data_IF_294300003038
#
_entry.id   IF_294300003038
#
_cell.length_a   1.000
_cell.length_b   1.000
_cell.length_c   1.000
_cell.angle_alpha   90.00
_cell.angle_beta   90.00
_cell.angle_gamma   90.00
#
_symmetry.space_group_name_H-M   'P 1'
#
loop_
_entity.id
_entity.type
_entity.pdbx_description
1 polymer ?
#
# COMPACT_ATOMS: atom_id res chain seq x y z
N UNK A 1 16.93 20.19 12.93
CA UNK A 1 15.81 20.45 13.83
C UNK A 1 14.45 19.18 13.61
N UNK A 2 14.17 19.02 12.53
CA UNK A 2 13.43 17.58 12.82
C UNK A 2 13.53 16.66 13.57
N UNK A 3 14.66 16.32 13.53
CA UNK A 3 15.52 14.78 14.44
C UNK A 3 15.52 15.38 15.19
N UNK A 4 15.49 16.30 16.13
CA UNK A 4 16.25 16.86 17.37
C UNK A 4 14.32 16.69 17.94
N UNK A 5 13.45 17.39 17.19
CA UNK A 5 11.88 17.33 17.85
C UNK A 5 11.81 16.30 17.73
N UNK A 6 11.71 14.94 16.62
CA UNK A 6 11.18 14.11 16.92
C UNK A 6 11.94 13.23 18.17
N UNK A 7 13.04 13.04 18.20
CA UNK A 7 14.03 12.66 19.33
C UNK A 7 13.34 13.15 21.01
N UNK A 8 13.03 14.64 21.16
CA UNK A 8 12.48 15.02 22.59
C UNK A 8 11.48 14.42 22.64
N UNK A 9 10.82 14.61 21.85
CA UNK A 9 9.18 13.95 22.24
C UNK A 9 8.72 12.44 21.46
N UNK A 10 9.98 11.77 21.98
CA UNK A 10 9.73 10.05 21.83
C UNK A 10 8.90 9.63 21.79
N UNK A 11 8.42 9.79 23.25
CA UNK A 11 7.04 9.16 23.49
C UNK A 11 6.14 9.63 22.55
N UNK A 12 5.80 11.00 21.89
CA UNK A 12 4.59 10.90 21.27
C UNK A 12 4.74 10.50 19.93
N UNK A 13 5.80 10.45 18.97
CA UNK A 13 7.11 9.88 18.24
C UNK A 13 6.62 8.17 17.97
N UNK A 14 6.68 7.60 19.22
CA UNK A 14 6.70 6.07 18.81
C UNK A 14 4.94 5.91 19.16
N UNK A 15 4.16 6.70 19.64
CA UNK A 15 2.57 6.51 19.67
C UNK A 15 2.11 6.86 18.33
N UNK A 16 2.96 7.85 17.67
CA UNK A 16 2.40 8.11 16.32
C UNK A 16 2.83 6.72 15.34
N UNK A 17 3.68 6.48 15.43
CA UNK A 17 4.17 5.39 14.56
C UNK A 17 3.15 4.35 14.83
N UNK A 18 2.81 4.08 16.46
CA UNK A 18 1.85 2.90 16.40
C UNK A 18 0.46 3.48 16.36
N UNK A 19 -0.01 4.19 16.23
CA UNK A 19 -1.64 4.48 15.79
C UNK A 19 -1.39 4.90 14.39
N UNK A 20 -0.47 5.09 13.80
CA UNK A 20 -0.30 5.03 11.89
C UNK A 20 -0.51 3.34 11.38
N UNK A 21 0.19 2.60 11.92
CA UNK A 21 0.02 0.76 12.07
C UNK A 21 -1.20 0.37 12.31
N UNK A 22 -1.69 1.09 13.44
CA UNK A 22 -3.23 0.30 13.70
C UNK A 22 -4.43 0.71 12.94
N UNK A 23 -3.88 2.47 12.40
CA UNK A 23 -4.71 3.04 11.52
C UNK A 23 -5.29 2.42 9.48
N UNK A 24 -3.40 2.25 8.97
CA UNK A 24 -3.43 1.05 8.31
C UNK A 24 -3.47 -0.52 8.49
N UNK A 25 -4.30 -1.40 9.27
CA UNK A 25 -4.77 -2.64 9.98
C UNK A 25 -5.88 -2.51 9.59
N UNK A 26 -6.77 -1.13 10.16
CA UNK A 26 -7.99 -0.78 9.86
C UNK A 26 -8.60 -0.42 8.87
N UNK A 27 -7.96 0.66 7.86
CA UNK A 27 -8.14 0.76 6.87
C UNK A 27 -8.29 -0.30 5.79
N UNK A 28 -6.95 -1.56 5.60
CA UNK A 28 -7.15 -2.60 4.83
C UNK A 28 -8.42 -3.26 5.21
N UNK A 29 -8.68 -3.16 6.40
CA UNK A 29 -9.60 -4.01 6.30
C UNK A 29 -11.46 -3.93 5.86
N UNK A 30 -11.50 -2.29 6.31
CA UNK A 30 -12.78 -1.72 5.96
C UNK A 30 -12.42 -1.68 4.31
N UNK A 31 -11.28 -1.11 3.39
CA UNK A 31 -11.24 -1.54 1.92
C UNK A 31 -11.26 -2.79 1.68
N UNK A 32 -11.08 -4.02 2.65
CA UNK A 32 -11.45 -5.52 1.96
C UNK A 32 -12.76 -5.60 2.09
N UNK A 33 -13.55 -5.36 2.90
CA UNK A 33 -15.08 -5.30 3.08
C UNK A 33 -15.53 -4.69 2.05
N UNK A 34 -15.47 -3.03 1.65
CA UNK A 34 -15.74 -2.81 0.62
C UNK A 34 -15.78 -3.24 -0.31
N UNK A 35 -14.41 -3.82 -0.88
CA UNK A 35 -14.14 -4.61 -2.28
C UNK A 35 -14.68 -5.34 -2.76
N UNK A 36 -15.91 -6.37 -1.49
CA UNK A 36 -16.11 -7.71 -1.34
C UNK A 36 -17.66 -7.07 -2.21
N UNK A 37 -18.29 -6.17 -1.17
CA UNK A 37 -19.27 -5.53 -1.73
C UNK A 37 -19.60 -5.09 -3.62
N UNK A 38 -18.64 -5.07 -4.44
CA UNK A 38 -18.50 -4.28 -5.53
C UNK A 38 -17.77 -5.37 -6.06
N UNK A 39 -17.27 -6.45 -6.07
CA UNK A 39 -16.85 -7.42 -6.67
C UNK A 39 -17.24 -7.60 -8.31
N UNK A 40 -18.58 -7.61 -8.30
CA UNK A 40 -19.17 -8.06 -9.55
C UNK A 40 -18.49 -6.43 -10.55
N UNK A 41 -17.86 -5.37 -10.21
CA UNK A 41 -17.72 -4.19 -11.05
C UNK A 41 -15.74 -4.13 -10.99
N UNK A 42 -15.59 -4.42 -9.94
CA UNK A 42 -14.06 -4.52 -9.63
C UNK A 42 -13.68 -5.56 -8.95
N UNK A 43 -12.61 -5.89 -9.73
CA UNK A 43 -11.77 -7.50 -8.73
C UNK A 43 -10.83 -7.34 -9.09
N UNK A 44 -9.74 -7.89 -7.96
CA UNK A 44 -8.18 -8.29 -8.57
C UNK A 44 -7.96 -9.82 -8.31
N UNK A 45 -7.45 -10.39 -9.12
CA UNK A 45 -6.62 -11.54 -8.98
C UNK A 45 -6.07 -12.14 -7.63
N UNK A 46 -6.54 -12.90 -6.80
CA UNK A 46 -5.97 -13.39 -5.89
C UNK A 46 -6.90 -12.66 -4.34
N UNK A 47 -6.14 -11.63 -3.55
CA UNK A 47 -6.56 -11.29 -2.23
C UNK A 47 -6.52 -9.60 -2.69
N UNK A 48 -7.42 -9.31 -1.55
CA UNK A 48 -7.20 -7.74 -1.51
C UNK A 48 -6.21 -7.11 -1.30
N UNK A 49 -5.05 -7.36 -0.10
CA UNK A 49 -4.06 -7.59 0.81
C UNK A 49 -3.01 -8.09 -0.47
N UNK A 50 -2.39 -6.93 -0.75
CA UNK A 50 -0.71 -7.45 -1.04
C UNK A 50 0.44 -7.75 -0.54
N UNK A 51 0.08 -7.44 0.53
CA UNK A 51 1.12 -8.13 1.74
C UNK A 51 1.02 -9.55 1.75
N UNK A 52 1.64 -10.64 1.08
CA UNK A 52 1.53 -12.01 1.58
C UNK A 52 1.40 -12.38 3.12
N UNK A 53 1.99 -11.84 3.80
CA UNK A 53 2.75 -11.81 5.52
C UNK A 53 0.79 -11.43 5.73
N UNK A 54 0.03 -10.42 5.27
CA UNK A 54 -1.68 -10.68 6.08
C UNK A 54 -2.28 -10.76 5.07
N UNK A 55 -2.23 -11.37 4.24
CA UNK A 55 -3.42 -11.79 3.08
C UNK A 55 -4.24 -12.73 4.02
N UNK A 56 -3.75 -13.63 4.27
CA UNK A 56 -4.69 -14.87 4.97
C UNK A 56 -5.23 -13.82 6.40
N UNK A 57 -4.87 -12.95 7.17
CA UNK A 57 -5.41 -12.66 8.13
C UNK A 57 -7.01 -11.42 7.75
N UNK A 58 -6.68 -10.77 6.41
CA UNK A 58 -7.19 -9.88 5.75
C UNK A 58 -8.67 -11.00 5.26
N UNK A 59 -8.04 -11.93 4.30
CA UNK A 59 -9.33 -12.69 3.59
C UNK A 59 -9.96 -13.38 4.77
N UNK A 60 -9.92 -13.25 5.47
CA UNK A 60 -10.40 -14.06 6.94
C UNK A 60 -11.66 -13.31 7.42
N UNK A 61 -11.58 -12.31 7.41
CA UNK A 61 -11.64 -11.32 7.64
C UNK A 61 -12.15 -10.71 9.10
N UNK A 62 -11.14 -11.84 10.13
CA UNK A 62 -11.22 -11.29 11.55
C UNK A 62 -10.10 -10.21 11.39
N UNK A 63 -10.45 -9.31 12.95
CA UNK A 63 -10.37 -7.95 12.91
C UNK A 63 -9.91 -7.91 13.97
N UNK A 64 -9.56 -9.13 15.00
CA UNK A 64 -8.33 -9.33 16.06
C UNK A 64 -7.21 -10.50 15.52
N UNK A 65 -6.33 -9.85 15.88
CA UNK A 65 -4.69 -10.26 15.83
C UNK A 65 -4.44 -10.10 16.82
N UNK A 66 -3.62 -10.78 17.40
CA UNK A 66 -1.83 -11.11 18.03
C UNK A 66 -0.94 -10.90 17.68
N UNK A 67 -0.87 -11.14 16.28
CA UNK A 67 0.27 -10.60 15.42
C UNK A 67 0.02 -8.99 14.99
N UNK A 68 -1.19 -8.81 14.93
CA UNK A 68 -1.34 -7.27 15.08
C UNK A 68 -0.45 -6.53 16.18
N UNK A 69 -0.94 -7.09 17.29
CA UNK A 69 -0.34 -6.33 19.11
C UNK A 69 0.77 -6.18 18.57
N UNK A 70 1.39 -7.78 18.66
CA UNK A 70 2.54 -8.28 18.71
C UNK A 70 4.07 -7.26 17.38
N UNK A 71 3.44 -7.03 16.36
CA UNK A 71 3.80 -5.65 15.74
C UNK A 71 4.03 -4.12 16.30
N UNK A 72 2.60 -4.28 16.64
CA UNK A 72 2.82 -2.54 17.15
C UNK A 72 3.77 -2.69 18.53
N UNK A 73 3.65 -3.98 19.33
CA UNK A 73 4.88 -3.83 20.32
C UNK A 73 6.13 -3.71 20.18
N UNK A 74 6.18 -4.75 19.20
CA UNK A 74 7.39 -4.90 18.56
C UNK A 74 8.22 -3.39 17.58
N UNK A 75 7.65 -2.75 17.14
CA UNK A 75 7.51 -1.14 16.60
C UNK A 75 7.83 -0.73 18.02
N UNK A 76 7.32 0.43 19.01
CA UNK A 76 7.54 0.70 20.32
C UNK A 76 8.50 0.59 20.68
N UNK A 77 8.95 -1.10 21.09
CA UNK A 77 10.06 -1.49 21.48
C UNK A 77 11.00 -0.73 21.17
N UNK A 78 11.43 -1.39 19.52
CA UNK A 78 12.39 -1.12 18.37
C UNK A 78 12.46 0.48 19.09
N UNK A 79 11.46 1.38 18.47
CA UNK A 79 12.05 2.70 18.64
C UNK A 79 12.73 3.21 19.65
N UNK A 80 11.90 2.79 21.01
CA UNK A 80 12.44 3.43 22.69
C UNK A 80 13.82 2.08 22.63
N UNK A 81 14.61 1.38 21.98
CA UNK A 81 15.66 1.26 22.29
C UNK A 81 16.33 2.03 21.70
N UNK A 82 16.38 2.65 20.18
CA UNK A 82 16.87 3.17 19.33
C UNK A 82 16.55 4.67 19.96
N UNK A 83 15.46 4.99 20.91
CA UNK A 83 15.86 6.31 21.71
C UNK A 83 16.73 6.22 22.86
N UNK A 84 17.21 5.15 23.31
CA UNK A 84 17.98 4.54 24.71
C UNK A 84 19.45 4.89 23.83
N UNK A 85 19.52 4.56 22.76
CA UNK A 85 20.81 4.57 22.08
C UNK A 85 21.12 5.70 22.12
N UNK A 86 20.23 6.73 21.41
CA UNK A 86 20.82 8.34 21.19
C UNK A 86 20.80 9.10 22.33
N UNK A 87 20.64 8.10 23.16
CA UNK A 87 20.93 9.32 24.57
C UNK A 87 22.66 9.66 24.85
N UNK A 88 22.69 10.93 25.09
CA UNK A 88 24.49 11.29 25.70
C UNK A 88 24.90 10.42 26.61
N UNK A 89 26.34 10.28 26.17
CA UNK A 89 27.43 8.84 26.97
C UNK A 89 27.16 7.97 26.68
N UNK A 90 26.14 7.02 25.88
CA UNK A 90 25.85 5.58 25.71
C UNK A 90 26.55 5.35 24.53
N UNK A 91 26.35 5.84 22.91
CA UNK A 91 27.06 5.31 21.66
C UNK A 91 27.56 6.13 21.19
N UNK A 92 26.83 7.69 21.36
CA UNK A 92 27.33 8.85 20.48
C UNK A 92 26.71 9.00 19.65
N UNK A 93 25.73 8.24 19.15
CA UNK A 93 24.71 8.62 18.21
C UNK A 93 23.52 9.54 18.43
N UNK A 94 23.76 10.53 17.12
CA UNK A 94 23.32 11.86 17.46
C UNK A 94 21.64 11.97 17.67
N UNK A 95 20.63 12.81 17.39
CA UNK A 95 19.19 12.87 17.09
C UNK A 95 18.60 12.13 15.75
N UNK A 96 20.13 12.41 14.80
CA UNK A 96 19.61 12.34 13.51
C UNK A 96 19.94 10.75 13.50
N UNK A 97 19.72 9.74 14.18
CA UNK A 97 19.70 8.13 13.99
C UNK A 97 18.25 7.74 14.77
N UNK A 98 17.75 8.60 15.36
CA UNK A 98 16.47 8.28 16.08
C UNK A 98 15.05 8.45 14.88
N UNK A 99 16.02 10.06 13.94
CA UNK A 99 14.90 10.91 12.99
C UNK A 99 14.81 9.84 12.03
N UNK A 100 15.83 9.34 11.71
CA UNK A 100 16.11 8.09 10.71
C UNK A 100 15.43 7.29 10.94
N UNK A 101 15.16 6.41 12.04
CA UNK A 101 14.80 5.57 12.34
C UNK A 101 12.74 5.40 12.41
N UNK A 102 12.60 7.00 13.03
CA UNK A 102 10.89 7.41 12.61
C UNK A 102 10.68 7.26 11.24
N UNK A 103 11.35 7.65 10.59
CA UNK A 103 11.35 8.43 9.23
C UNK A 103 11.41 7.07 8.10
N UNK A 104 11.71 6.12 8.53
CA UNK A 104 11.61 4.63 8.00
C UNK A 104 10.13 4.13 8.13
N UNK A 105 9.62 4.69 9.01
CA UNK A 105 8.35 3.80 9.21
C UNK A 105 6.93 4.79 8.91
N UNK A 106 7.51 6.03 9.32
CA UNK A 106 6.29 7.14 9.48
C UNK A 106 6.18 7.58 7.74
N UNK A 107 7.33 7.87 7.49
CA UNK A 107 7.24 8.03 5.78
C UNK A 107 6.84 7.44 5.03
N UNK A 108 7.07 5.99 5.65
CA UNK A 108 6.17 4.56 4.63
C UNK A 108 5.07 4.45 4.94
N UNK A 109 4.55 4.61 5.76
CA UNK A 109 2.94 4.74 6.63
C UNK A 109 2.10 5.95 5.70
N UNK A 110 2.56 6.84 5.01
CA UNK A 110 1.76 8.36 4.96
C UNK A 110 1.32 7.59 3.70
N UNK A 111 2.26 7.30 2.48
CA UNK A 111 1.15 7.07 1.19
C UNK A 111 0.48 5.77 1.27
N UNK A 112 1.03 4.47 1.89
CA UNK A 112 0.04 3.35 2.12
C UNK A 112 -1.35 3.79 3.05
N UNK A 113 -1.43 4.99 3.59
CA UNK A 113 -2.83 5.07 4.61
C UNK A 113 -3.40 6.04 3.76
N UNK A 114 -2.47 6.74 3.39
CA UNK A 114 -3.25 7.85 1.42
C UNK A 114 -4.15 6.93 0.60
N UNK A 115 -3.17 5.67 0.64
CA UNK A 115 -3.70 4.75 -0.86
C UNK A 115 -4.85 3.71 -0.74
N UNK A 116 -5.04 3.69 1.02
CA UNK A 116 -6.06 2.76 1.59
C UNK A 116 -7.57 3.48 1.77
N UNK A 117 -7.17 4.56 2.08
CA UNK A 117 -8.10 6.01 2.64
C UNK A 117 -8.67 5.92 0.71
N UNK A 118 -7.74 6.27 -0.17
CA UNK A 118 -8.47 6.49 -2.04
C UNK A 118 -8.90 4.97 -2.08
N UNK A 119 -8.46 3.99 -2.02
CA UNK A 119 -9.11 3.02 -2.27
C UNK A 119 -10.69 2.39 -1.70
N UNK A 120 -10.85 3.07 -0.30
CA UNK A 120 -11.80 3.06 0.34
C UNK A 120 -13.43 3.99 -0.05
N UNK A 121 -12.87 5.05 -0.61
CA UNK A 121 -13.34 5.62 -1.06
C UNK A 121 -14.48 5.26 -2.77
N UNK A 122 -12.82 4.63 -3.15
CA UNK A 122 -13.35 4.43 -4.42
C UNK A 122 -14.69 3.33 -4.68
N UNK A 123 -14.18 2.48 -3.74
CA UNK A 123 -15.19 1.09 -3.67
C UNK A 123 -16.91 1.91 -3.02
N UNK A 124 -16.67 2.71 -2.41
CA UNK A 124 -17.62 3.37 -1.45
C UNK A 124 -18.61 4.11 -2.69
N UNK A 125 -17.89 4.66 -4.45
CA UNK A 125 -18.49 5.20 -5.22
C UNK A 125 -18.86 4.44 -5.89
N UNK A 126 -17.79 3.09 -5.99
CA UNK A 126 -18.86 1.79 -7.10
C UNK A 126 -19.51 1.25 -6.38
N UNK A 127 -20.12 1.43 -5.44
CA UNK A 127 -21.49 0.83 -4.96
C UNK A 127 -22.73 1.28 -5.45
N UNK A 128 -22.40 2.64 -6.05
CA UNK A 128 -23.40 3.08 -6.75
C UNK A 128 -23.15 2.57 -8.53
N UNK A 129 -24.58 2.05 -8.54
CA UNK A 129 -24.68 1.54 -10.32
C UNK A 129 -24.59 2.82 -11.22
N UNK A 130 -24.50 3.61 -11.01
CA UNK A 130 -24.42 4.82 -12.07
C UNK A 130 -22.84 5.41 -12.19
N UNK A 131 -22.18 4.84 -11.14
CA UNK A 131 -20.83 5.49 -11.50
C UNK A 131 -19.80 4.75 -12.34
N UNK A 132 -19.84 3.74 -13.16
CA UNK A 132 -19.28 2.65 -13.72
C UNK A 132 -19.74 1.72 -14.59
N UNK A 133 -19.73 1.56 -15.72
CA UNK A 133 -20.57 0.74 -16.59
C UNK A 133 -19.45 -0.15 -17.48
N UNK A 134 -20.27 -1.38 -16.63
CA UNK A 134 -18.89 -2.68 -16.69
C UNK A 134 -18.22 -3.15 -15.79
N UNK A 135 -17.41 -3.83 -15.77
CA UNK A 135 -16.38 -4.30 -15.14
C UNK A 135 -14.80 -3.86 -14.98
N UNK A 136 -13.83 -3.72 -13.87
CA UNK A 136 -12.58 -3.80 -13.98
C UNK A 136 -12.24 -5.25 -13.03
N UNK A 137 -11.32 -5.63 -13.95
CA UNK A 137 -10.27 -7.12 -13.04
C UNK A 137 -9.17 -6.61 -13.55
N UNK A 138 -8.62 -6.60 -12.56
CA UNK A 138 -6.52 -6.67 -12.30
C UNK A 138 -5.98 -8.25 -11.91
N UNK A 139 -5.14 -8.26 -12.73
CA UNK A 139 -4.17 -9.23 -12.92
C UNK A 139 -3.27 -8.94 -11.55
N UNK A 140 -2.43 -9.80 -10.63
CA UNK A 140 -2.05 -9.28 -9.50
C UNK A 140 -0.46 -8.72 -9.48
N UNK A 141 0.17 -8.97 -10.23
CA UNK A 141 1.26 -8.65 -11.18
C UNK A 141 1.09 -6.93 -11.72
N UNK A 142 0.15 -6.88 -12.20
CA UNK A 142 -0.16 -5.06 -12.48
C UNK A 142 -0.28 -4.54 -11.21
N UNK A 143 -1.03 -4.90 -10.32
CA UNK A 143 -1.51 -3.83 -8.86
C UNK A 143 0.11 -3.98 -8.17
N UNK A 144 0.70 -5.28 -7.85
CA UNK A 144 1.81 -4.95 -7.68
C UNK A 144 2.99 -3.54 -8.55
N UNK A 145 2.39 -3.68 -9.76
CA UNK A 145 4.02 -2.78 -10.67
C UNK A 145 2.86 -1.19 -9.92
N UNK A 146 1.95 -1.33 -9.86
CA UNK A 146 1.33 0.02 -9.51
C UNK A 146 1.76 0.34 -7.81
N UNK A 147 1.20 -0.14 -7.20
CA UNK A 147 2.31 0.23 -5.93
C UNK A 147 3.16 0.41 -5.90
N UNK A 148 4.63 -0.73 -6.26
CA UNK A 148 5.63 0.05 -6.14
C UNK A 148 6.00 1.06 -7.19
N UNK A 149 4.95 1.45 -8.21
CA UNK A 149 5.72 3.07 -8.88
C UNK A 149 4.58 3.91 -8.48
N UNK A 150 3.97 3.80 -7.39
CA UNK A 150 3.14 5.17 -6.49
C UNK A 150 4.02 5.17 -5.22
N UNK A 151 4.24 4.17 -4.42
CA UNK A 151 5.65 4.50 -3.33
C UNK A 151 6.81 4.88 -3.89
N UNK A 152 7.34 4.28 -4.79
CA UNK A 152 8.78 5.04 -5.31
C UNK A 152 8.69 6.43 -5.52
N UNK A 153 7.24 7.21 -6.08
CA UNK A 153 7.17 8.52 -5.92
C UNK A 153 7.23 9.40 -5.15
N UNK A 154 6.29 8.80 -3.92
CA UNK A 154 6.97 9.11 -2.39
C UNK A 154 8.64 8.96 -1.86
N UNK A 155 8.77 8.01 -2.38
CA UNK A 155 10.66 7.90 -2.08
C UNK A 155 11.12 9.06 -2.46
N UNK A 156 10.82 9.44 -3.97
CA UNK A 156 11.57 10.71 -4.66
C UNK A 156 11.24 11.87 -3.96
N UNK A 157 10.16 12.46 -3.39
CA UNK A 157 9.71 13.55 -2.74
C UNK A 157 10.62 13.33 -1.50
N UNK A 158 10.86 12.30 -0.64
CA UNK A 158 11.28 12.93 0.53
C UNK A 158 12.78 12.63 0.13
N UNK A 159 13.70 12.27 -0.89
CA UNK A 159 14.80 12.56 -1.66
C UNK A 159 14.89 13.74 -1.16
N UNK A 160 13.92 14.63 -2.49
CA UNK A 160 13.71 15.97 -2.88
C UNK A 160 13.88 16.68 -1.49
N UNK A 161 12.59 16.57 -0.34
CA UNK A 161 12.80 17.60 0.84
C UNK A 161 14.08 16.94 1.72
N UNK A 162 14.68 15.71 1.56
CA UNK A 162 16.38 15.50 2.28
C UNK A 162 17.22 16.35 1.74
N UNK A 163 17.21 16.59 0.48
CA UNK A 163 18.33 17.50 -0.32
C UNK A 163 18.46 19.11 0.74
N UNK A 164 17.61 20.16 0.54
CA UNK A 164 17.60 21.42 1.00
C UNK A 164 17.60 21.26 3.14
N UNK A 165 17.30 20.07 3.23
CA UNK A 165 16.93 20.21 4.84
C UNK A 165 18.00 19.37 5.41
N UNK A 166 18.78 18.27 4.91
CA UNK A 166 19.53 17.78 5.51
C UNK A 166 18.95 16.66 6.83
N UNK A 167 17.37 16.26 7.12
CA UNK A 167 17.15 15.82 8.09
C UNK A 167 17.20 14.43 7.57
N UNK A 168 17.73 13.58 8.31
CA UNK A 168 18.10 12.16 8.65
C UNK A 168 16.07 11.45 8.44
N UNK A 169 15.34 11.98 8.60
CA UNK A 169 14.07 11.96 8.63
C UNK A 169 13.46 11.18 7.56
N UNK A 170 14.02 12.57 6.52
CA UNK A 170 13.43 12.13 5.07
C UNK A 170 14.09 11.05 4.73
N UNK A 171 16.00 11.08 4.42
CA UNK A 171 16.35 9.86 4.10
C UNK A 171 15.64 8.74 4.28
N UNK A 172 15.39 8.42 5.52
CA UNK A 172 14.83 7.45 6.44
C UNK A 172 13.39 7.10 5.89
N UNK A 173 12.59 7.99 5.51
CA UNK A 173 11.21 7.62 4.37
C UNK A 173 12.00 7.63 2.94
N UNK A 174 12.65 8.19 2.30
CA UNK A 174 12.88 7.58 1.09
C UNK A 174 14.03 5.84 0.91
N UNK A 175 14.41 5.54 1.70
CA UNK A 175 14.84 4.50 1.85
C UNK A 175 14.22 3.30 2.07
N UNK A 176 12.76 3.88 3.12
CA UNK A 176 12.13 2.84 3.11
C UNK A 176 11.06 2.68 2.30
N UNK A 177 10.78 3.82 1.45
CA UNK A 177 9.62 3.56 0.11
C UNK A 177 10.44 3.06 -1.11
N UNK A 178 11.65 3.10 -0.93
CA UNK A 178 12.57 2.61 -2.68
C UNK A 178 12.88 1.00 -1.73
N UNK A 179 12.67 0.55 -0.79
CA UNK A 179 12.99 -0.96 -0.33
C UNK A 179 11.76 -1.51 -0.63
N UNK A 180 10.46 -0.66 -0.37
CA UNK A 180 8.86 -1.69 -0.43
C UNK A 180 8.69 -1.30 -1.61
N UNK A 181 8.98 -0.27 -2.65
CA UNK A 181 9.12 -0.74 -4.46
C UNK A 181 9.88 -1.32 -5.14
N UNK A 182 10.85 -1.98 -4.31
CA UNK A 182 11.58 -2.66 -4.58
C UNK A 182 10.90 -4.28 -4.68
N UNK A 183 10.71 -4.30 -3.65
CA UNK A 183 9.43 -5.88 -2.78
C UNK A 183 8.54 -5.58 -3.65
N UNK A 184 7.71 -4.99 -3.58
CA UNK A 184 6.44 -4.82 -4.63
C UNK A 184 6.65 -5.10 -6.13
N UNK A 185 7.97 -4.89 -7.15
CA UNK A 185 8.22 -5.12 -8.32
C UNK A 185 8.86 -6.76 -8.37
N UNK A 186 9.11 -6.76 -7.24
CA UNK A 186 9.62 -8.11 -7.42
C UNK A 186 8.58 -9.55 -7.20
N UNK A 187 7.34 -8.91 -6.31
CA UNK A 187 6.42 -9.99 -6.30
C UNK A 187 5.51 -9.71 -7.80
N UNK A 188 5.98 -8.55 -7.98
CA UNK A 188 5.33 -8.45 -9.32
C UNK A 188 5.68 -9.22 -11.04
N UNK A 189 7.25 -9.19 -10.89
CA UNK A 189 7.30 -9.89 -11.48
C UNK A 189 6.94 -11.98 -11.30
N UNK A 190 7.24 -12.23 -9.95
CA UNK A 190 7.16 -13.57 -9.64
C UNK A 190 5.34 -13.82 -10.26
N UNK A 191 4.71 -12.68 -9.78
CA UNK A 191 3.15 -13.22 -10.15
C UNK A 191 2.93 -13.31 -11.27
N UNK A 192 3.98 -12.72 -12.84
CA UNK A 192 3.78 -12.42 -14.47
C UNK A 192 3.34 -13.82 -14.71
N UNK A 193 2.68 -13.76 -15.65
CA UNK A 193 2.52 -15.39 -16.32
C UNK A 193 4.07 -15.51 -17.45
N UNK A 194 4.34 -16.61 -17.12
CA UNK A 194 5.37 -16.92 -18.57
C UNK A 194 5.19 -17.27 -19.45
N UNK A 195 3.68 -16.64 -19.81
CA UNK A 195 3.47 -16.61 -21.25
C UNK A 195 2.29 -16.12 -21.43
N UNK A 196 1.99 -15.21 -22.43
CA UNK A 196 0.85 -14.48 -23.03
C UNK A 196 -0.03 -15.64 -23.20
N UNK A 197 -1.01 -15.83 -22.50
CA UNK A 197 -2.22 -16.16 -22.50
C UNK A 197 -2.32 -15.54 -23.78
N UNK A 198 -2.78 -16.19 -25.36
CA UNK A 198 -3.15 -15.85 -26.09
C UNK A 198 -4.50 -15.18 -25.76
N UNK A 199 -5.03 -14.37 -25.78
CA UNK A 199 -6.38 -13.79 -25.64
C UNK A 199 -6.87 -14.22 -27.05
N UNK A 200 -7.18 -15.27 -27.43
CA UNK A 200 -8.36 -15.68 -28.41
C UNK A 200 -9.70 -14.21 -28.49
N UNK A 201 -9.26 -13.13 -28.87
CA UNK A 201 -10.28 -12.49 -28.78
C UNK A 201 -10.90 -13.23 -29.89
N UNK A 202 -12.21 -13.69 -29.34
CA UNK A 202 -13.56 -14.21 -29.86
C UNK A 202 -14.45 -13.18 -30.69
N UNK A 203 -13.85 -12.41 -31.79
CA UNK A 203 -14.18 -11.51 -32.55
C UNK A 203 -15.10 -12.65 -32.84
N UNK A 204 -16.23 -12.56 -32.79
CA UNK A 204 -17.53 -13.63 -32.69
C UNK A 204 -17.26 -13.00 -34.57
N UNK A 205 -17.30 -13.99 -35.67
CA UNK A 205 -17.40 -13.87 -37.03
C UNK A 205 -18.64 -12.89 -37.03
N UNK A 206 -19.24 -12.46 -37.87
CA UNK A 206 -20.25 -11.79 -38.27
C UNK A 206 -20.98 -12.59 -38.59
N UNK A 207 -22.11 -12.61 -37.95
CA UNK A 207 -23.11 -13.66 -37.99
C UNK A 207 -24.03 -13.21 -39.29
N UNK A 208 -23.64 -14.38 -40.25
CA UNK A 208 -24.01 -13.71 -41.53
C UNK A 208 -25.60 -13.09 -41.50
N UNK A 209 -25.92 -12.01 -42.44
CA UNK A 209 -27.28 -11.19 -42.49
C UNK A 209 -27.80 -11.79 -43.65
N UNK A 210 -28.30 -12.57 -43.30
CA UNK A 210 -29.41 -13.14 -44.40
C UNK A 210 -30.18 -12.25 -44.67
N UNK A 211 -30.04 -12.07 -46.13
CA UNK A 211 -30.81 -10.97 -47.14
C UNK A 211 -32.31 -10.96 -47.01
N UNK A 212 -32.69 -10.17 -46.42
CA UNK A 212 -34.47 -10.40 -46.00
C UNK A 212 -35.17 -10.01 -47.49
N UNK A 213 -35.55 -11.40 -48.03
CA UNK A 213 -36.64 -11.40 -49.58
C UNK A 213 -37.98 -11.03 -49.17
N UNK A 214 -37.26 -9.50 -50.03
CA UNK A 214 -38.35 -8.53 -50.42
C UNK A 214 -39.32 -9.21 -51.48
N UNK A 215 -40.45 -9.62 -50.62
CA UNK A 215 -41.94 -9.43 -51.35
C UNK A 215 -43.05 -8.54 -51.60
N UNK A 216 -42.53 -7.48 -52.44
CA UNK A 216 -43.69 -6.41 -52.91
C UNK A 216 -44.72 -7.34 -54.19
N UNK A 217 -46.01 -6.85 -53.66
CA UNK A 217 -47.15 -7.29 -54.49
C UNK A 217 -47.39 -6.05 -55.19
#
# INVERSE_FOLDING_TARGET
MIDQVLADWAPVTIATVVICFLADYVLTHLGAQAARGVRDRWSIEGSYEMNPTWERQIDSGRWFSWRVLFVAASLAVLLGAVRLLVQPGLFGLGPAFFGFAAGLILLLQAPVLIAHATNLQTFRDLADPTAVQGGLHFRRWYVYRQGASYVLRFGILWLLLWIPSQQAFFIGGAVSCLLWARRMAQLGEAARPSAPETMELGLGAPEDATPAASTIP
#
